data_IF_792470889734
#
_entry.id   IF_792470889734
#
_cell.length_a   1.000
_cell.length_b   1.000
_cell.length_c   1.000
_cell.angle_alpha   90.00
_cell.angle_beta   90.00
_cell.angle_gamma   90.00
#
_symmetry.space_group_name_H-M   'P 1'
#
loop_
_entity.id
_entity.type
_entity.pdbx_description
1 polymer ?
#
# COMPACT_ATOMS: atom_id res chain seq x y z
N UNK A 1 -5.66 19.85 -14.84
CA UNK A 1 -5.91 19.64 -13.47
C UNK A 1 -6.94 20.81 -12.58
N UNK A 2 -7.78 20.86 -12.14
CA UNK A 2 -7.87 21.78 -11.48
C UNK A 2 -7.87 21.27 -10.30
N UNK A 3 -6.81 22.77 -9.34
CA UNK A 3 -6.28 22.59 -7.72
C UNK A 3 -5.34 21.70 -7.81
N UNK A 4 -4.23 21.95 -9.20
CA UNK A 4 -3.44 20.84 -8.62
C UNK A 4 -1.92 21.82 -9.74
N UNK A 5 -1.11 22.15 -9.20
CA UNK A 5 0.20 22.94 -10.13
C UNK A 5 0.06 22.69 -11.32
N UNK A 6 0.33 23.65 -12.78
CA UNK A 6 0.69 23.60 -14.14
C UNK A 6 2.04 23.01 -14.00
N UNK A 7 2.83 22.62 -12.81
CA UNK A 7 3.81 21.77 -13.33
C UNK A 7 3.85 20.17 -13.85
N UNK A 8 2.56 19.84 -13.41
CA UNK A 8 2.08 18.48 -13.34
C UNK A 8 1.44 17.94 -14.52
N UNK A 9 1.70 17.23 -15.50
CA UNK A 9 0.66 17.27 -17.10
C UNK A 9 -0.42 16.46 -16.89
N UNK A 10 -0.39 15.58 -15.63
CA UNK A 10 -1.81 14.71 -15.61
C UNK A 10 -1.55 14.27 -14.45
N UNK A 11 -2.80 13.77 -13.75
CA UNK A 11 -3.24 13.21 -12.55
C UNK A 11 -1.62 12.06 -11.97
N UNK A 12 -1.53 10.91 -12.91
CA UNK A 12 -0.52 9.90 -12.83
C UNK A 12 0.80 10.46 -13.00
N UNK A 13 1.27 11.92 -13.42
CA UNK A 13 2.31 12.46 -13.60
C UNK A 13 2.54 13.11 -12.21
N UNK A 14 1.19 14.06 -11.43
CA UNK A 14 1.72 14.16 -10.12
C UNK A 14 2.41 13.03 -9.16
N UNK A 15 1.18 11.90 -9.11
CA UNK A 15 1.74 10.77 -8.20
C UNK A 15 2.97 10.06 -8.54
N UNK A 16 3.52 10.26 -9.59
CA UNK A 16 4.72 9.63 -10.05
C UNK A 16 5.72 10.61 -9.38
N UNK A 17 5.46 11.95 -9.79
CA UNK A 17 6.61 12.74 -9.56
C UNK A 17 6.80 12.73 -7.85
N UNK A 18 5.94 13.26 -7.22
CA UNK A 18 5.78 13.23 -5.62
C UNK A 18 6.41 12.07 -5.17
N UNK A 19 6.36 11.00 -5.43
CA UNK A 19 6.73 9.10 -5.52
C UNK A 19 8.28 9.51 -5.47
N UNK A 20 8.53 9.72 -6.29
CA UNK A 20 10.08 9.95 -6.59
C UNK A 20 10.85 10.90 -6.27
N UNK A 21 10.36 12.21 -5.57
CA UNK A 21 11.12 13.28 -5.06
C UNK A 21 10.99 13.17 -3.65
N UNK A 22 9.92 12.26 -3.41
CA UNK A 22 9.99 11.62 -1.80
C UNK A 22 11.32 10.58 -1.42
N UNK A 23 10.91 9.14 -2.25
CA UNK A 23 11.74 8.37 -2.10
C UNK A 23 13.16 8.15 -3.01
N UNK A 24 13.37 8.28 -4.14
CA UNK A 24 14.37 8.58 -4.99
C UNK A 24 14.91 9.98 -4.41
N UNK A 25 14.60 10.72 -4.23
CA UNK A 25 14.95 12.05 -4.01
C UNK A 25 15.51 11.89 -2.43
N UNK A 26 14.98 11.15 -1.90
CA UNK A 26 14.81 11.40 -0.49
C UNK A 26 14.70 12.67 0.25
N UNK A 27 13.94 13.65 -0.11
CA UNK A 27 13.18 14.51 0.06
C UNK A 27 11.96 14.32 0.98
N UNK A 28 12.07 13.36 2.18
CA UNK A 28 11.30 12.57 2.89
C UNK A 28 10.65 13.97 3.74
N UNK A 29 10.97 14.78 4.11
CA UNK A 29 10.11 16.38 4.69
C UNK A 29 9.28 17.07 3.97
N UNK A 30 9.50 16.83 2.60
CA UNK A 30 8.20 17.37 0.95
C UNK A 30 6.79 16.61 1.44
N UNK A 31 6.82 15.48 2.07
CA UNK A 31 5.77 14.68 2.45
C UNK A 31 4.71 16.02 3.14
N UNK A 32 5.39 16.38 3.93
CA UNK A 32 4.52 17.83 4.80
C UNK A 32 3.65 18.63 3.99
N UNK A 33 4.03 18.76 2.48
CA UNK A 33 3.45 19.37 1.18
C UNK A 33 2.69 18.41 0.47
N UNK A 34 2.96 17.46 0.19
CA UNK A 34 2.17 16.60 -0.28
C UNK A 34 0.99 16.09 0.43
N UNK A 35 1.08 15.65 1.98
CA UNK A 35 0.17 14.94 2.78
C UNK A 35 -0.37 16.04 3.58
N UNK A 36 -1.97 16.00 3.82
CA UNK A 36 -2.74 16.67 4.77
C UNK A 36 -2.10 16.52 5.96
N UNK A 37 -2.24 17.72 7.22
CA UNK A 37 -2.16 17.52 8.20
C UNK A 37 -2.60 16.27 9.32
N UNK A 38 -3.22 15.66 9.14
CA UNK A 38 -4.53 15.09 9.72
C UNK A 38 -4.82 13.47 8.86
N UNK A 39 -4.15 13.15 7.61
CA UNK A 39 -3.99 12.68 6.66
C UNK A 39 -3.93 11.26 7.39
N UNK A 40 -5.27 9.98 7.33
CA UNK A 40 -5.00 8.73 7.43
C UNK A 40 -4.44 8.10 6.99
N UNK A 41 -3.50 7.30 7.36
CA UNK A 41 -2.74 6.27 6.35
C UNK A 41 -3.16 5.19 6.86
N UNK A 42 -3.89 4.12 5.96
CA UNK A 42 -4.28 2.92 6.52
C UNK A 42 -3.15 1.76 5.76
N UNK A 43 -3.36 0.58 6.51
CA UNK A 43 -2.10 -0.40 6.21
C UNK A 43 -2.63 -1.69 7.07
N UNK A 44 -2.07 -2.74 6.92
CA UNK A 44 -2.37 -4.04 7.97
C UNK A 44 -1.77 -3.66 9.10
N UNK A 45 -1.08 -2.74 9.56
CA UNK A 45 -0.56 -2.63 10.86
C UNK A 45 -1.09 -1.92 11.68
N UNK A 46 -2.25 -1.15 10.70
CA UNK A 46 -3.28 -0.14 11.64
C UNK A 46 -3.33 1.14 10.87
N UNK A 47 -3.66 2.21 11.20
CA UNK A 47 -4.16 3.70 10.98
C UNK A 47 -2.91 4.19 11.39
N UNK A 48 -2.15 5.50 10.51
CA UNK A 48 -1.69 6.45 11.07
C UNK A 48 -1.87 7.97 10.46
N UNK A 49 -2.47 8.25 12.00
CA UNK A 49 -2.97 10.27 11.88
C UNK A 49 -1.72 11.15 11.47
N UNK A 50 -1.76 11.83 10.24
CA UNK A 50 -1.37 12.98 10.46
C UNK A 50 0.28 12.58 9.31
N UNK A 51 0.65 13.71 9.07
CA UNK A 51 1.98 13.54 8.02
C UNK A 51 3.37 13.29 8.75
N UNK A 52 3.23 14.02 9.94
CA UNK A 52 4.27 14.16 10.77
C UNK A 52 4.92 12.95 10.90
N UNK A 53 4.07 11.75 11.61
CA UNK A 53 4.26 10.07 11.77
C UNK A 53 4.87 9.15 10.64
N UNK A 54 4.14 9.66 9.48
CA UNK A 54 4.63 9.35 7.91
C UNK A 54 5.77 9.22 7.95
N UNK A 55 6.52 10.81 7.96
CA UNK A 55 7.51 11.29 8.04
C UNK A 55 8.67 10.22 8.64
N UNK A 56 8.00 10.26 10.15
CA UNK A 56 8.98 9.35 11.08
C UNK A 56 9.21 8.01 10.54
N UNK A 57 7.87 7.43 10.00
CA UNK A 57 7.79 6.47 9.49
C UNK A 57 8.30 5.84 8.44
N UNK A 58 8.74 7.44 7.27
CA UNK A 58 9.28 6.72 6.03
C UNK A 58 11.12 7.06 6.81
N UNK A 59 11.73 7.71 7.06
CA UNK A 59 12.84 7.94 8.16
C UNK A 59 13.71 6.73 8.27
N UNK A 60 12.78 5.69 9.39
CA UNK A 60 12.59 4.84 9.94
C UNK A 60 12.82 3.91 8.96
N UNK A 61 12.18 3.15 7.99
CA UNK A 61 12.60 2.78 6.60
C UNK A 61 13.35 2.72 5.89
N UNK A 62 13.95 4.48 5.45
CA UNK A 62 15.51 4.65 4.98
C UNK A 62 16.56 4.01 5.82
N UNK A 63 16.49 4.47 7.44
CA UNK A 63 17.56 3.62 7.81
C UNK A 63 17.58 2.28 7.85
N UNK A 64 16.63 1.81 7.51
CA UNK A 64 17.20 0.29 6.96
C UNK A 64 17.23 -0.27 6.19
N UNK A 65 16.82 0.19 5.06
CA UNK A 65 16.81 0.45 3.63
C UNK A 65 17.51 1.64 2.91
N UNK A 66 18.24 2.17 3.38
CA UNK A 66 18.89 3.23 2.88
C UNK A 66 18.77 3.28 1.28
N UNK A 67 19.29 2.83 0.71
CA UNK A 67 19.09 2.85 -0.96
C UNK A 67 17.84 2.39 -1.59
N UNK A 68 16.64 2.17 -0.95
CA UNK A 68 15.41 2.16 -1.16
C UNK A 68 14.71 2.71 -2.22
N UNK A 69 14.58 2.31 -3.12
CA UNK A 69 13.41 2.77 -4.66
C UNK A 69 12.61 2.62 -4.36
N UNK A 70 11.55 3.20 -4.80
CA UNK A 70 9.79 3.34 -5.57
C UNK A 70 9.49 3.10 -6.59
N UNK A 71 9.80 2.22 -7.75
CA UNK A 71 9.59 2.12 -8.74
C UNK A 71 7.92 2.49 -9.56
N UNK A 72 7.46 3.52 -10.36
CA UNK A 72 6.20 3.34 -10.35
C UNK A 72 6.47 2.33 -11.57
N UNK A 73 5.31 1.40 -11.64
CA UNK A 73 4.99 0.70 -12.54
C UNK A 73 3.46 1.19 -13.61
N UNK A 74 2.46 1.35 -12.97
CA UNK A 74 1.20 1.67 -13.17
C UNK A 74 0.43 2.91 -12.06
N UNK A 75 -0.12 3.41 -12.90
CA UNK A 75 -1.45 4.40 -12.01
C UNK A 75 -2.83 4.28 -13.20
N UNK A 76 -3.32 3.50 -11.83
CA UNK A 76 -5.02 3.73 -12.52
C UNK A 76 -5.44 4.69 -11.94
N UNK A 77 -6.23 5.39 -12.48
CA UNK A 77 -7.14 6.78 -11.11
C UNK A 77 -8.18 7.40 -12.27
N UNK A 78 -9.08 7.94 -11.63
CA UNK A 78 -10.37 8.48 -11.74
C UNK A 78 -10.75 9.45 -10.95
N UNK A 79 -11.25 10.50 -11.56
CA UNK A 79 -11.72 11.99 -10.99
C UNK A 79 -13.14 11.97 -10.23
N UNK A 80 -13.44 12.57 -9.16
CA UNK A 80 -14.91 12.21 -8.34
C UNK A 80 -15.44 13.62 -9.01
N UNK A 81 -16.87 14.18 -8.77
CA UNK A 81 -17.43 14.65 -8.83
C UNK A 81 -17.10 16.19 -8.02
N UNK A 82 -16.26 16.24 -6.96
CA UNK A 82 -15.99 17.16 -6.29
C UNK A 82 -14.84 17.61 -6.36
N UNK A 83 -14.06 17.57 -7.79
CA UNK A 83 -12.65 18.09 -8.01
C UNK A 83 -11.83 17.02 -7.01
N UNK A 84 -11.65 16.16 -6.85
CA UNK A 84 -11.11 14.91 -6.10
C UNK A 84 -10.48 13.80 -6.67
N UNK A 85 -9.28 13.48 -6.94
CA UNK A 85 -9.13 12.30 -7.72
C UNK A 85 -8.67 11.53 -6.79
N UNK A 86 -8.63 10.37 -7.12
CA UNK A 86 -8.42 8.68 -7.32
C UNK A 86 -7.59 8.21 -7.60
N UNK A 87 -6.38 7.39 -7.01
CA UNK A 87 -5.27 6.72 -7.34
C UNK A 87 -5.22 5.08 -6.77
N UNK A 88 -5.08 4.09 -7.74
CA UNK A 88 -3.98 2.67 -7.44
C UNK A 88 -3.09 2.83 -8.34
N UNK A 89 -2.00 3.09 -7.17
CA UNK A 89 -0.70 2.99 -7.92
C UNK A 89 0.46 1.83 -7.66
N UNK A 90 0.62 1.08 -8.62
CA UNK A 90 1.55 -0.36 -8.27
C UNK A 90 2.30 0.08 -8.72
N UNK A 91 3.42 -0.26 -7.53
CA UNK A 91 4.78 0.04 -7.47
C UNK A 91 5.91 -0.94 -6.83
N UNK A 92 7.18 -1.33 -7.74
CA UNK A 92 7.64 -1.92 -7.48
C UNK A 92 8.85 -1.85 -6.56
N UNK A 93 8.90 -1.86 -5.17
CA UNK A 93 10.26 -1.66 -4.44
C UNK A 93 10.86 -2.54 -4.23
N UNK A 94 11.97 -1.81 -4.20
CA UNK A 94 13.56 -2.69 -4.48
C UNK A 94 14.80 -1.75 -3.00
N UNK A 95 15.57 -3.23 -2.70
CA UNK A 95 16.63 -2.19 -1.44
C UNK A 95 17.42 -3.22 -1.01
N UNK A 96 18.42 -2.69 -0.12
CA UNK A 96 19.21 -4.04 0.44
C UNK A 96 18.98 -3.75 1.76
N UNK A 97 18.73 -4.56 2.83
CA UNK A 97 18.93 -4.44 4.08
C UNK A 97 19.82 -4.42 4.46
N UNK A 98 20.61 -2.93 4.98
CA UNK A 98 21.63 -2.68 5.84
C UNK A 98 21.65 -1.87 6.66
N UNK A 99 20.64 -1.50 7.33
CA UNK A 99 19.97 -1.06 8.75
C UNK A 99 19.26 -1.82 9.42
N UNK A 100 19.78 -1.69 10.88
CA UNK A 100 18.94 -2.63 12.19
C UNK A 100 17.33 -1.53 12.13
N UNK A 101 16.24 -2.73 12.55
CA UNK A 101 14.72 -1.76 12.15
C UNK A 101 13.76 -2.78 12.82
N UNK A 102 12.87 -2.57 12.04
CA UNK A 102 11.77 -3.58 12.11
C UNK A 102 11.53 -5.63 11.67
N UNK A 103 13.03 -5.71 10.98
CA UNK A 103 12.94 -6.62 10.86
C UNK A 103 14.41 -7.28 11.36
N UNK A 104 15.18 -6.50 11.79
CA UNK A 104 16.27 -6.78 13.04
C UNK A 104 17.47 -6.37 12.22
N UNK A 105 18.09 -6.90 12.59
CA UNK A 105 19.78 -6.99 12.21
C UNK A 105 20.11 -7.10 10.71
N UNK A 106 21.03 -6.29 9.87
CA UNK A 106 20.88 -5.64 8.50
C UNK A 106 21.50 -7.28 8.19
N UNK A 107 21.32 -7.70 7.17
CA UNK A 107 21.57 -9.10 6.78
C UNK A 107 22.28 -8.90 5.47
N UNK A 108 22.32 -7.94 4.52
CA UNK A 108 23.14 -7.47 3.37
C UNK A 108 22.11 -7.95 2.25
N UNK A 109 21.00 -8.52 2.46
CA UNK A 109 20.13 -9.33 1.62
C UNK A 109 19.54 -8.25 0.32
N UNK A 110 19.26 -8.72 -0.47
CA UNK A 110 18.22 -8.00 -1.37
C UNK A 110 17.08 -7.80 -1.41
N UNK A 111 16.38 -6.86 -1.20
CA UNK A 111 14.83 -7.25 -2.11
C UNK A 111 13.88 -6.73 -2.26
N UNK A 112 12.80 -7.46 -3.15
CA UNK A 112 12.20 -6.87 -4.06
C UNK A 112 10.65 -7.50 -4.42
N UNK A 113 9.47 -6.09 -3.95
CA UNK A 113 8.07 -6.48 -3.75
C UNK A 113 7.54 -5.79 -4.21
N UNK A 114 6.22 -5.58 -4.35
CA UNK A 114 5.25 -5.00 -4.75
C UNK A 114 4.38 -4.30 -3.87
N UNK A 115 4.25 -2.98 -3.99
CA UNK A 115 2.99 -2.20 -3.03
C UNK A 115 2.70 -1.52 -4.01
N UNK A 116 0.71 -1.66 -3.77
CA UNK A 116 -0.37 -1.05 -4.03
C UNK A 116 -0.14 -0.01 -2.84
N UNK A 117 -0.52 1.46 -3.35
CA UNK A 117 -0.85 2.80 -2.47
C UNK A 117 -2.49 3.21 -3.46
N UNK A 118 -3.46 3.25 -2.50
CA UNK A 118 -4.61 4.03 -3.40
C UNK A 118 -4.50 4.97 -2.54
N UNK A 119 -4.54 6.42 -3.13
CA UNK A 119 -4.65 7.99 -2.73
C UNK A 119 -5.79 8.76 -2.84
N UNK A 120 -6.67 9.22 -2.45
CA UNK A 120 -7.18 10.29 -2.51
C UNK A 120 -6.75 11.52 -2.17
N UNK A 121 -6.64 11.96 -3.62
CA UNK A 121 -6.16 13.65 -3.81
C UNK A 121 -7.00 14.98 -3.97
N UNK A 122 -6.42 16.15 -3.48
CA UNK A 122 -7.03 17.22 -3.91
C UNK A 122 -6.40 18.31 -3.63
N UNK A 123 -6.29 19.32 -4.43
CA UNK A 123 -5.12 20.65 -4.28
C UNK A 123 -4.03 20.54 -4.04
N UNK A 124 -3.13 19.24 -4.90
CA UNK A 124 -1.81 19.21 -4.80
C UNK A 124 -1.84 18.40 -3.65
N UNK A 125 -2.52 17.22 -2.87
CA UNK A 125 -2.32 16.89 -1.48
C UNK A 125 -3.17 15.77 -1.35
N UNK A 126 -2.62 14.80 -0.95
CA UNK A 126 -2.81 13.55 -0.36
C UNK A 126 -3.86 13.53 0.83
N UNK A 127 -5.31 13.10 1.25
CA UNK A 127 -5.66 13.74 2.12
C UNK A 127 -6.32 12.33 3.06
N UNK A 128 -5.93 11.12 2.34
CA UNK A 128 -6.58 9.90 2.79
C UNK A 128 -5.60 8.98 1.83
N UNK A 129 -4.98 7.70 2.30
CA UNK A 129 -3.87 7.03 1.56
C UNK A 129 -4.48 5.50 2.17
N UNK A 130 -4.33 4.05 1.61
CA UNK A 130 -4.73 2.63 2.16
C UNK A 130 -3.35 2.22 1.07
N UNK A 131 -2.44 1.80 1.84
CA UNK A 131 -1.01 1.06 1.49
C UNK A 131 -0.91 -0.32 2.09
N UNK A 132 -0.71 -1.14 0.87
CA UNK A 132 -0.68 -2.81 0.98
C UNK A 132 0.61 -3.33 0.19
N UNK A 133 1.65 -4.02 0.88
CA UNK A 133 2.69 -4.28 1.21
C UNK A 133 2.98 -5.98 0.97
N UNK A 134 3.74 -6.42 0.00
CA UNK A 134 4.23 -7.97 -0.02
C UNK A 134 5.19 -8.00 1.50
N UNK A 135 4.78 -8.27 2.54
CA UNK A 135 5.68 -8.30 3.90
C UNK A 135 6.19 -9.49 3.51
N UNK A 136 4.84 -10.54 2.98
CA UNK A 136 5.94 -11.84 2.97
C UNK A 136 6.92 -12.11 2.02
N UNK A 137 6.93 -11.53 1.06
CA UNK A 137 7.79 -11.54 0.19
C UNK A 137 9.03 -10.93 0.53
N UNK A 138 8.60 -9.79 1.40
CA UNK A 138 10.43 -9.18 2.04
C UNK A 138 10.60 -10.00 3.31
N UNK A 139 9.53 -11.24 4.38
CA UNK A 139 10.44 -11.69 5.46
C UNK A 139 11.47 -12.95 4.87
N UNK A 140 10.47 -13.25 3.47
CA UNK A 140 11.49 -14.84 2.86
C UNK A 140 12.73 -14.10 2.34
N UNK A 141 13.05 -13.04 1.71
CA UNK A 141 13.89 -12.63 1.18
C UNK A 141 15.15 -12.37 2.14
N UNK A 142 14.75 -11.64 3.14
CA UNK A 142 15.31 -11.42 4.55
C UNK A 142 16.08 -12.49 5.11
N UNK A 143 15.35 -13.87 4.90
CA UNK A 143 15.98 -15.04 5.13
C UNK A 143 14.74 -15.62 6.54
N UNK A 144 13.78 -15.25 6.61
CA UNK A 144 12.86 -15.80 7.94
C UNK A 144 11.47 -16.76 7.04
N UNK A 145 10.98 -17.29 7.60
CA UNK A 145 9.61 -17.97 7.43
C UNK A 145 8.79 -16.94 7.74
N UNK A 146 7.49 -16.26 7.11
CA UNK A 146 6.23 -15.50 8.18
C UNK A 146 6.05 -16.09 9.38
N UNK A 147 6.29 -17.35 9.26
CA UNK A 147 5.97 -17.85 10.83
C UNK A 147 6.53 -17.18 12.10
N UNK A 148 8.38 -17.86 11.81
CA UNK A 148 8.82 -17.44 12.35
C UNK A 148 8.84 -15.89 12.73
N UNK A 149 8.42 -15.09 11.71
CA UNK A 149 8.68 -13.79 11.97
C UNK A 149 7.57 -13.23 12.33
N UNK A 150 6.44 -13.77 12.32
CA UNK A 150 5.23 -13.25 13.30
C UNK A 150 5.48 -13.75 14.20
N UNK A 151 6.12 -14.60 15.32
CA UNK A 151 6.66 -15.31 16.19
C UNK A 151 7.35 -13.96 16.56
N UNK A 152 8.31 -13.93 16.26
CA UNK A 152 9.50 -13.20 16.87
C UNK A 152 8.43 -11.59 16.94
N UNK A 153 7.81 -11.30 16.55
CA UNK A 153 6.93 -9.80 16.23
C UNK A 153 6.25 -9.86 17.79
N UNK A 154 5.50 -11.29 17.91
CA UNK A 154 4.31 -11.04 18.97
C UNK A 154 5.45 -11.25 19.97
N UNK A 155 6.50 -11.73 20.02
CA UNK A 155 7.75 -12.01 21.53
C UNK A 155 7.59 -10.47 21.88
N UNK A 156 8.15 -9.51 20.27
CA UNK A 156 8.88 -8.32 20.67
C UNK A 156 7.18 -7.24 21.23
N UNK A 157 6.69 -7.74 21.22
CA UNK A 157 5.52 -7.21 21.20
C UNK A 157 4.39 -7.63 22.93
N UNK A 158 5.49 -8.82 23.39
CA UNK A 158 5.23 -8.78 24.99
C UNK A 158 4.22 -10.07 24.82
N UNK A 159 4.30 -10.84 24.11
CA UNK A 159 3.57 -11.98 24.15
C UNK A 159 2.68 -11.90 23.51
N UNK A 160 1.66 -13.21 23.25
CA UNK A 160 0.36 -13.56 22.92
C UNK A 160 -0.96 -12.32 22.99
N UNK A 161 -1.26 -12.35 24.54
CA UNK A 161 -1.90 -11.66 25.12
C UNK A 161 -1.53 -10.02 24.74
N UNK A 162 -0.86 -9.40 24.68
CA UNK A 162 -0.56 -8.55 24.63
C UNK A 162 -0.80 -8.16 23.25
N UNK A 163 -0.22 -8.64 22.59
CA UNK A 163 -0.43 -8.69 21.06
C UNK A 163 -1.68 -8.21 20.59
N UNK A 164 -2.76 -9.55 21.23
CA UNK A 164 -3.61 -9.42 20.93
C UNK A 164 -4.75 -8.26 21.95
N UNK A 165 -4.52 -8.08 22.42
CA UNK A 165 -5.15 -6.43 23.39
C UNK A 165 -4.75 -5.22 21.82
N UNK A 166 -3.22 -5.20 21.50
CA UNK A 166 -2.47 -4.17 20.92
C UNK A 166 -3.73 -4.74 19.69
N UNK A 167 -3.84 -5.58 18.69
CA UNK A 167 -4.79 -5.86 17.58
C UNK A 167 -5.78 -5.54 18.17
N UNK A 168 -6.70 -5.71 18.91
CA UNK A 168 -8.44 -5.23 19.05
C UNK A 168 -8.42 -3.97 18.99
N UNK A 169 -7.70 -3.19 19.70
CA UNK A 169 -7.59 -1.58 20.08
C UNK A 169 -7.18 -1.19 18.42
N UNK A 170 -6.50 -1.24 17.77
CA UNK A 170 -6.18 -0.77 16.42
C UNK A 170 -7.62 -1.60 15.50
N UNK A 171 -8.16 -2.36 15.65
CA UNK A 171 -9.14 -2.75 14.60
C UNK A 171 -10.60 -2.20 15.31
N UNK A 172 -10.51 -1.37 16.66
CA UNK A 172 -11.83 -1.01 16.88
C UNK A 172 -12.18 0.68 16.21
N UNK A 173 -11.34 0.48 15.13
CA UNK A 173 -11.85 1.31 13.53
C UNK A 173 -13.36 1.21 13.62
N UNK A 174 -14.14 1.57 13.92
CA UNK A 174 -15.98 1.79 13.67
C UNK A 174 -15.59 2.60 12.39
N UNK A 175 -15.61 1.54 11.27
CA UNK A 175 -15.49 2.14 10.00
C UNK A 175 -16.74 2.93 9.78
N UNK A 176 -17.04 3.68 9.68
CA UNK A 176 -18.58 4.70 9.05
C UNK A 176 -18.79 4.14 7.84
N UNK A 177 -17.87 3.90 7.20
CA UNK A 177 -17.81 3.38 5.19
C UNK A 177 -19.40 2.37 5.39
N UNK A 178 -20.18 3.22 4.96
CA UNK A 178 -20.76 2.78 4.27
C UNK A 178 -20.89 2.28 3.18
N UNK A 179 -20.53 1.41 2.24
CA UNK A 179 -20.63 0.56 1.14
C UNK A 179 -21.30 1.37 0.38
N UNK A 180 -21.34 1.54 -0.81
CA UNK A 180 -21.16 2.34 -1.87
C UNK A 180 -22.05 1.56 -2.86
N UNK A 181 -23.16 1.04 -2.87
CA UNK A 181 -24.61 0.30 -3.65
C UNK A 181 -23.45 -0.11 -4.78
N UNK A 182 -23.55 -1.40 -5.10
CA UNK A 182 -22.78 -2.03 -6.44
C UNK A 182 -22.82 -1.47 -7.48
N UNK A 183 -22.45 -0.65 -8.32
CA UNK A 183 -22.45 -0.23 -9.92
C UNK A 183 -23.68 -1.29 -10.40
N UNK A 184 -24.88 -0.42 -10.97
CA UNK A 184 -26.09 -0.82 -11.49
C UNK A 184 -25.53 -1.45 -13.10
N UNK A 185 -24.42 -1.45 -13.51
CA UNK A 185 -24.07 -1.90 -14.92
C UNK A 185 -23.61 -3.20 -14.73
N UNK A 186 -23.76 -4.05 -16.31
CA UNK A 186 -23.82 -4.82 -16.59
C UNK A 186 -22.15 -5.62 -15.79
N UNK A 187 -21.07 -4.65 -15.99
CA UNK A 187 -19.44 -4.93 -15.40
C UNK A 187 -19.37 -5.03 -14.25
N UNK A 188 -19.63 -3.93 -13.48
CA UNK A 188 -20.08 -4.21 -11.58
C UNK A 188 -21.12 -4.64 -11.47
N UNK A 189 -21.98 -5.52 -11.80
CA UNK A 189 -22.31 -7.14 -11.31
C UNK A 189 -21.69 -8.17 -11.81
N UNK A 190 -21.08 -8.36 -12.76
CA UNK A 190 -19.87 -9.31 -12.67
C UNK A 190 -18.87 -9.17 -11.65
N UNK A 191 -18.31 -8.38 -11.35
CA UNK A 191 -16.95 -7.71 -10.79
C UNK A 191 -18.16 -8.50 -9.15
N UNK A 192 -19.21 -7.97 -8.75
CA UNK A 192 -19.85 -8.24 -7.42
C UNK A 192 -19.77 -9.84 -7.46
N UNK A 193 -20.14 -10.09 -8.50
CA UNK A 193 -20.75 -11.46 -8.37
C UNK A 193 -19.34 -12.62 -8.28
N UNK A 194 -17.96 -12.17 -8.95
CA UNK A 194 -16.91 -12.80 -8.84
C UNK A 194 -16.34 -12.66 -7.25
N UNK A 195 -16.39 -11.36 -6.81
CA UNK A 195 -15.99 -10.95 -5.45
C UNK A 195 -16.75 -11.51 -4.32
N UNK A 196 -18.42 -11.72 -4.50
CA UNK A 196 -19.47 -12.46 -3.58
C UNK A 196 -18.69 -14.01 -3.46
N UNK A 197 -18.45 -14.50 -4.49
CA UNK A 197 -17.70 -16.26 -5.25
C UNK A 197 -16.24 -15.93 -3.95
N UNK A 198 -15.64 -15.44 -4.06
CA UNK A 198 -13.93 -15.39 -3.59
C UNK A 198 -14.56 -14.64 -2.16
N UNK A 199 -15.22 -14.40 -1.73
CA UNK A 199 -15.56 -14.39 0.25
C UNK A 199 -16.77 -15.21 0.31
N UNK A 200 -16.54 -16.35 -0.40
CA UNK A 200 -17.58 -17.91 0.38
C UNK A 200 -16.48 -18.75 0.23
N UNK A 201 -16.84 -19.29 1.95
CA UNK A 201 -15.85 -20.37 2.48
C UNK A 201 -15.91 -21.88 1.41
N UNK A 202 -16.60 -22.02 0.48
CA UNK A 202 -15.84 -22.92 -0.84
C UNK A 202 -15.51 -22.35 -1.75
N UNK A 203 -14.92 -21.43 -1.78
CA UNK A 203 -14.50 -20.81 -3.55
C UNK A 203 -12.82 -21.10 -3.45
N UNK A 204 -12.70 -21.92 -4.97
CA UNK A 204 -11.22 -22.47 -4.85
C UNK A 204 -10.46 -21.14 -5.39
N UNK A 205 -9.46 -20.61 -4.80
CA UNK A 205 -8.22 -19.55 -5.16
C UNK A 205 -7.60 -20.15 -6.96
N UNK A 206 -8.01 -21.13 -7.29
CA UNK A 206 -7.67 -21.68 -8.68
C UNK A 206 -8.53 -20.89 -9.45
N UNK A 207 -9.98 -20.62 -9.22
CA UNK A 207 -11.01 -20.58 -9.93
C UNK A 207 -10.83 -18.37 -9.41
N UNK A 208 -10.61 -17.61 -8.51
CA UNK A 208 -10.55 -16.68 -8.49
C UNK A 208 -9.25 -16.35 -9.61
N UNK A 209 -7.82 -16.79 -9.54
CA UNK A 209 -6.94 -16.45 -10.37
C UNK A 209 -7.18 -16.43 -11.98
N UNK A 210 -7.79 -17.26 -12.18
CA UNK A 210 -8.84 -17.73 -13.60
C UNK A 210 -9.69 -16.58 -13.92
N UNK A 211 -10.54 -16.63 -13.00
CA UNK A 211 -11.77 -15.30 -13.58
C UNK A 211 -10.78 -14.09 -13.61
N UNK A 212 -9.84 -13.43 -12.68
CA UNK A 212 -8.94 -12.39 -12.58
C UNK A 212 -7.99 -12.51 -14.19
N UNK A 213 -7.40 -13.33 -14.69
CA UNK A 213 -7.08 -13.81 -16.00
C UNK A 213 -8.14 -13.58 -17.05
N UNK A 214 -8.78 -14.18 -17.11
CA UNK A 214 -10.02 -13.60 -18.01
C UNK A 214 -10.91 -12.30 -18.20
N UNK A 215 -10.38 -12.09 -17.31
CA UNK A 215 -11.37 -10.42 -17.27
C UNK A 215 -10.47 -9.30 -17.31
N UNK A 216 -9.34 -9.37 -17.27
CA UNK A 216 -8.07 -8.11 -17.06
C UNK A 216 -7.31 -8.47 -18.35
N UNK A 217 -7.69 -7.25 -19.48
CA UNK A 217 -7.24 -7.21 -20.93
C UNK A 217 -5.54 -6.56 -20.32
N UNK A 218 -4.71 -7.64 -21.56
CA UNK A 218 -3.45 -7.56 -21.30
C UNK A 218 -2.84 -7.73 -19.84
N UNK A 219 -3.90 -8.84 -18.80
CA UNK A 219 -3.27 -9.25 -17.94
C UNK A 219 -2.20 -10.09 -18.41
N UNK A 220 -0.89 -9.85 -17.30
CA UNK A 220 0.38 -11.10 -17.01
C UNK A 220 0.54 -11.60 -15.65
N UNK A 221 -0.45 -11.96 -15.39
CA UNK A 221 -0.39 -12.17 -14.05
C UNK A 221 0.53 -13.50 -13.85
N UNK A 222 1.16 -13.73 -12.88
CA UNK A 222 2.04 -14.86 -13.33
C UNK A 222 3.24 -15.02 -13.98
N UNK A 223 3.39 -14.03 -15.11
CA UNK A 223 4.54 -13.60 -16.02
C UNK A 223 5.53 -13.38 -15.10
N UNK A 224 5.71 -13.43 -14.58
CA UNK A 224 7.16 -12.50 -14.19
C UNK A 224 7.98 -13.67 -12.85
N UNK A 225 7.09 -14.95 -13.00
CA UNK A 225 7.70 -15.75 -11.89
C UNK A 225 8.95 -16.49 -12.19
N UNK A 226 9.72 -16.53 -13.55
CA UNK A 226 10.68 -17.36 -13.85
C UNK A 226 11.88 -16.44 -13.42
#
# INVERSE_FOLDING_TARGET
MRGFDKKYKSFPDFILKITKQIWEGKDVNSIANFYTNDIPVRSPFGVTYGNKPVIDATFKTLKEFPNRQLLGEDVIWNRNNDDGYHSSHRILSKGTHLGEGYYGKPTGKNIYYRVIADCACKDNQVYDEWIVRDQGAMVRQIGFTPKEFAQKIIENEGGIEKAQKLFNSKSDMKSEYKPTPAPKNSVGIKYSNILNKVFKDDYDFSDYARAVSIYWPGNRIGHGRE
#
